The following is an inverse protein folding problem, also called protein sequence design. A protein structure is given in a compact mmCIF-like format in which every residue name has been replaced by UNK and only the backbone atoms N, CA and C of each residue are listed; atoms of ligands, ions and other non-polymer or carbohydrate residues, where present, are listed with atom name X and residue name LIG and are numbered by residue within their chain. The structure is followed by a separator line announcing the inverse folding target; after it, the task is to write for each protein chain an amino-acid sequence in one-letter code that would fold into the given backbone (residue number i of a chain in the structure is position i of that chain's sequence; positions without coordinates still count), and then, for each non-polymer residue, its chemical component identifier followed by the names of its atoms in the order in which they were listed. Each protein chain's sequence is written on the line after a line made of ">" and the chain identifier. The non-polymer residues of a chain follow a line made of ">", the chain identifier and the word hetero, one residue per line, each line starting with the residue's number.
data_IF_678562106365
#
_entry.id   IF_678562106365
#
_cell.length_a   1.000
_cell.length_b   1.000
_cell.length_c   1.000
_cell.angle_alpha   90.00
_cell.angle_beta   90.00
_cell.angle_gamma   90.00
#
_symmetry.space_group_name_H-M   'P 1'
#
loop_
_entity.id
_entity.type
_entity.pdbx_description
1 polymer ?
#
# COMPACT_ATOMS: atom_id res chain seq x y z
N UNK A 1 6.30 -11.34 -7.59
CA UNK A 1 5.45 -11.25 -9.45
C UNK A 1 6.16 -11.82 -10.29
N UNK A 2 5.56 -12.97 -10.39
CA UNK A 2 6.63 -13.98 -10.84
C UNK A 2 6.00 -14.71 -12.31
N UNK A 3 6.85 -14.32 -13.45
CA UNK A 3 6.46 -14.34 -14.83
C UNK A 3 7.10 -15.53 -15.35
N UNK A 4 6.25 -16.65 -15.83
CA UNK A 4 6.71 -17.63 -16.05
C UNK A 4 6.69 -16.84 -18.14
N UNK A 5 7.60 -18.00 -18.52
CA UNK A 5 8.28 -17.81 -19.98
C UNK A 5 7.25 -19.08 -20.87
N UNK A 6 6.86 -18.98 -21.95
CA UNK A 6 6.14 -20.34 -22.61
C UNK A 6 7.15 -20.49 -23.82
N UNK A 7 7.36 -21.64 -24.33
CA UNK A 7 8.28 -21.91 -25.35
C UNK A 7 6.72 -21.76 -26.92
N UNK A 8 7.26 -21.21 -27.77
CA UNK A 8 6.31 -20.72 -28.48
C UNK A 8 6.17 -21.69 -29.54
N UNK A 9 6.97 -22.46 -29.54
CA UNK A 9 7.02 -23.98 -30.66
C UNK A 9 6.46 -24.81 -30.32
N UNK A 10 5.86 -24.66 -29.16
CA UNK A 10 4.96 -25.75 -28.27
C UNK A 10 4.18 -25.25 -28.45
N UNK A 11 3.81 -24.20 -27.66
CA UNK A 11 1.89 -23.35 -28.00
C UNK A 11 1.81 -23.54 -29.59
N UNK A 12 2.58 -23.35 -30.65
CA UNK A 12 2.08 -23.34 -31.73
C UNK A 12 1.26 -24.52 -32.47
N UNK A 13 1.87 -25.56 -32.25
CA UNK A 13 1.56 -26.64 -32.41
C UNK A 13 0.38 -27.30 -31.14
N UNK A 14 0.09 -26.72 -30.06
CA UNK A 14 -0.83 -26.88 -28.70
C UNK A 14 -2.15 -27.11 -28.97
N UNK A 15 -2.77 -28.26 -29.25
CA UNK A 15 -4.29 -28.31 -29.07
C UNK A 15 -4.94 -27.80 -28.37
N UNK A 16 -4.81 -26.73 -27.38
CA UNK A 16 -5.38 -25.80 -27.09
C UNK A 16 -4.90 -24.04 -27.66
N UNK A 17 -3.80 -24.08 -28.68
CA UNK A 17 -4.23 -23.04 -29.49
C UNK A 17 -5.24 -21.67 -29.57
N UNK A 18 -6.48 -22.59 -29.87
CA UNK A 18 -7.14 -21.59 -30.54
C UNK A 18 -8.13 -20.23 -29.46
N UNK A 19 -7.65 -20.40 -27.99
CA UNK A 19 -7.83 -19.37 -27.01
C UNK A 19 -6.79 -19.04 -26.05
N UNK A 20 -5.23 -19.25 -26.53
CA UNK A 20 -4.31 -19.36 -25.78
C UNK A 20 -2.62 -18.46 -26.49
N UNK A 21 -2.97 -18.69 -27.86
CA UNK A 21 -1.60 -18.96 -28.24
C UNK A 21 -2.33 -17.55 -29.24
N UNK A 22 -1.33 -16.77 -29.81
CA UNK A 22 -1.58 -15.65 -31.01
C UNK A 22 -0.66 -16.22 -32.25
N UNK A 23 -1.27 -16.46 -33.41
CA UNK A 23 -0.59 -17.13 -34.29
C UNK A 23 0.35 -16.13 -34.67
N UNK A 24 1.12 -16.62 -35.32
CA UNK A 24 2.81 -14.79 -35.20
C UNK A 24 3.72 -14.57 -33.92
N UNK A 25 2.46 -15.03 -32.72
CA UNK A 25 3.12 -14.40 -31.84
C UNK A 25 5.21 -14.87 -31.36
N UNK A 26 5.82 -13.62 -31.47
CA UNK A 26 7.31 -14.06 -31.11
C UNK A 26 7.82 -14.39 -29.43
N UNK A 27 6.88 -14.28 -28.75
CA UNK A 27 6.99 -14.31 -27.47
C UNK A 27 5.56 -14.65 -26.66
N UNK A 28 5.53 -15.90 -25.78
CA UNK A 28 4.21 -15.42 -24.54
C UNK A 28 4.93 -15.92 -23.14
N UNK A 29 4.31 -15.31 -22.24
CA UNK A 29 4.22 -14.76 -20.31
C UNK A 29 3.02 -15.07 -19.90
N UNK A 30 3.00 -15.47 -18.92
CA UNK A 30 2.03 -15.24 -17.93
C UNK A 30 3.07 -15.46 -16.58
N UNK A 31 2.12 -13.98 -15.75
CA UNK A 31 2.52 -12.62 -14.75
C UNK A 31 1.55 -13.65 -13.46
N UNK A 32 2.06 -13.93 -12.44
CA UNK A 32 1.29 -14.05 -11.40
C UNK A 32 1.69 -13.29 -10.18
N UNK A 33 0.74 -12.69 -9.52
CA UNK A 33 0.93 -12.01 -8.41
C UNK A 33 0.52 -12.64 -7.36
N UNK A 34 1.16 -13.70 -6.44
CA UNK A 34 1.30 -13.97 -5.70
C UNK A 34 1.20 -13.27 -4.06
N UNK A 35 0.10 -12.83 -3.61
CA UNK A 35 0.42 -11.72 -2.77
C UNK A 35 0.78 -12.52 -1.60
N UNK A 36 1.72 -11.72 -0.70
CA UNK A 36 2.04 -12.19 0.68
C UNK A 36 1.22 -12.55 1.57
N UNK A 37 0.75 -13.33 2.03
CA UNK A 37 0.04 -13.36 3.39
C UNK A 37 -0.24 -12.42 3.90
N UNK A 38 0.72 -11.22 4.14
CA UNK A 38 0.59 -10.31 5.12
C UNK A 38 -0.33 -9.09 4.16
N UNK A 39 0.00 -9.42 2.97
CA UNK A 39 -1.45 -8.44 1.89
C UNK A 39 -2.48 -9.05 1.69
N UNK A 40 -2.41 -10.04 2.23
CA UNK A 40 -3.95 -10.75 2.51
C UNK A 40 -4.55 -10.68 3.56
N UNK A 41 -3.98 -10.61 4.78
CA UNK A 41 -4.52 -10.39 6.14
C UNK A 41 -4.80 -8.52 6.10
N UNK A 42 -3.94 -7.71 5.48
CA UNK A 42 -4.41 -6.31 5.26
C UNK A 42 -5.35 -5.83 4.82
N UNK A 43 -5.56 -6.66 3.50
CA UNK A 43 -6.82 -6.57 2.79
C UNK A 43 -8.30 -6.95 3.51
N UNK A 44 -7.82 -7.87 4.03
CA UNK A 44 -9.24 -8.80 5.03
C UNK A 44 -9.41 -7.42 6.36
N UNK A 45 -8.71 -7.37 7.09
CA UNK A 45 -8.45 -5.88 8.10
C UNK A 45 -9.11 -4.45 7.22
N UNK A 46 -8.84 -4.53 6.23
CA UNK A 46 -9.40 -2.96 6.03
C UNK A 46 -10.85 -3.31 5.18
N UNK A 47 -11.32 -4.73 5.20
CA UNK A 47 -12.68 -4.74 4.97
C UNK A 47 -13.56 -4.56 6.13
N UNK A 48 -12.94 -4.88 7.44
CA UNK A 48 -13.66 -4.55 8.45
C UNK A 48 -14.64 -3.60 8.67
N UNK A 49 -15.68 -3.58 9.25
CA UNK A 49 -16.36 -2.11 9.59
C UNK A 49 -15.59 -1.25 10.77
N UNK A 50 -14.66 -2.05 11.42
CA UNK A 50 -13.94 -0.83 12.78
C UNK A 50 -13.25 -0.05 11.74
N UNK A 51 -12.38 -0.57 10.49
CA UNK A 51 -11.22 -0.13 9.71
C UNK A 51 -11.99 1.28 9.31
N UNK A 52 -13.19 0.37 8.63
CA UNK A 52 -13.98 1.29 7.53
C UNK A 52 -14.13 2.71 8.45
N UNK A 53 -14.99 2.97 9.95
CA UNK A 53 -15.18 3.69 11.05
C UNK A 53 -13.90 4.58 11.22
N UNK A 54 -12.90 3.70 11.13
CA UNK A 54 -11.88 4.60 12.05
C UNK A 54 -11.08 5.53 11.04
N UNK A 55 -11.43 4.67 9.66
CA UNK A 55 -10.94 5.41 8.36
C UNK A 55 -11.57 6.87 8.14
N UNK A 56 -12.89 6.49 8.27
CA UNK A 56 -14.07 8.11 8.53
C UNK A 56 -13.71 9.65 9.29
N UNK A 57 -13.13 8.44 10.76
CA UNK A 57 -12.78 10.01 11.39
C UNK A 57 -11.41 10.16 11.25
N UNK A 58 -10.29 9.92 10.12
CA UNK A 58 -9.01 10.13 10.01
C UNK A 58 -9.12 11.71 9.85
N UNK A 59 -9.87 12.24 8.87
CA UNK A 59 -9.79 14.08 9.26
C UNK A 59 -9.69 14.39 10.08
N UNK A 60 -10.28 14.27 11.40
CA UNK A 60 -9.90 14.94 12.64
C UNK A 60 -8.52 15.36 13.12
N UNK A 61 -7.47 13.81 12.46
CA UNK A 61 -5.78 14.23 12.84
C UNK A 61 -5.41 15.30 13.00
N UNK A 62 -6.06 15.84 10.91
CA UNK A 62 -5.57 17.28 10.45
C UNK A 62 -6.07 18.27 11.43
N UNK A 63 -7.33 18.60 12.08
CA UNK A 63 -7.76 19.14 12.66
C UNK A 63 -6.32 19.19 13.96
N UNK A 64 -6.75 18.30 14.72
CA UNK A 64 -6.14 18.29 15.64
C UNK A 64 -4.52 18.75 15.54
N UNK A 65 -3.97 18.74 14.50
CA UNK A 65 -2.45 18.82 14.00
C UNK A 65 -2.12 20.47 13.99
N UNK A 66 -3.51 21.10 13.11
CA UNK A 66 -3.94 22.20 13.11
C UNK A 66 -3.88 22.98 14.88
N UNK A 67 -4.49 22.34 15.46
CA UNK A 67 -4.48 22.67 16.54
C UNK A 67 -3.47 22.95 17.19
N UNK A 68 -2.39 21.99 17.23
CA UNK A 68 -1.43 21.53 18.27
C UNK A 68 -0.33 23.05 18.00
N UNK A 69 -0.51 23.00 16.49
CA UNK A 69 0.56 24.28 15.81
C UNK A 69 0.29 25.31 16.00
N UNK A 70 -0.92 25.81 15.92
CA UNK A 70 -1.32 27.37 15.81
C UNK A 70 -2.05 27.89 17.90
N UNK A 71 -2.20 26.52 18.23
CA UNK A 71 -2.96 27.08 19.68
C UNK A 71 -2.04 26.93 20.76
N UNK A 72 -1.08 25.51 20.51
CA UNK A 72 -0.26 25.16 21.17
C UNK A 72 1.07 25.68 21.19
N UNK A 73 1.41 26.47 19.84
CA UNK A 73 2.57 27.45 19.49
C UNK A 73 3.50 26.03 18.85
N UNK A 74 3.39 24.70 18.50
CA UNK A 74 4.14 23.26 18.03
C UNK A 74 4.84 23.42 16.66
N UNK A 75 4.54 24.77 15.83
CA UNK A 75 4.66 25.13 14.95
C UNK A 75 6.19 25.74 14.84
N UNK A 76 6.76 25.96 16.18
CA UNK A 76 7.64 26.64 16.23
C UNK A 76 8.99 25.58 17.73
N UNK A 77 9.63 24.99 16.94
CA UNK A 77 10.84 24.45 17.94
C UNK A 77 10.95 25.19 19.10
N UNK A 78 11.15 24.66 20.32
CA UNK A 78 11.69 25.35 21.65
C UNK A 78 12.98 25.09 21.18
N UNK A 79 13.91 24.12 21.25
CA UNK A 79 15.55 23.83 20.81
C UNK A 79 15.83 22.49 19.86
N UNK A 80 16.70 22.60 19.64
CA UNK A 80 17.19 21.26 18.98
C UNK A 80 17.21 19.85 19.35
N UNK A 81 17.03 18.86 18.47
CA UNK A 81 17.45 17.50 18.82
C UNK A 81 16.02 16.85 19.22
N UNK A 82 15.78 15.86 19.05
CA UNK A 82 14.68 14.41 19.26
C UNK A 82 14.41 14.31 20.81
N UNK A 83 15.34 14.54 21.76
CA UNK A 83 15.04 14.66 23.42
C UNK A 83 14.41 15.76 23.54
N UNK A 84 14.51 17.27 22.78
CA UNK A 84 13.99 18.33 22.98
C UNK A 84 12.24 18.99 22.62
N UNK A 85 12.06 18.16 21.12
CA UNK A 85 11.17 17.77 20.14
C UNK A 85 10.82 17.17 21.06
N UNK A 86 10.39 16.09 21.73
CA UNK A 86 10.11 15.03 22.64
C UNK A 86 8.99 15.55 23.97
N UNK A 87 9.82 16.40 24.52
CA UNK A 87 9.82 17.17 25.66
C UNK A 87 8.39 17.68 25.56
N UNK A 88 8.98 18.89 24.43
CA UNK A 88 8.16 19.63 23.88
C UNK A 88 6.86 19.42 23.93
N UNK A 89 6.29 18.09 22.92
CA UNK A 89 5.27 17.78 22.77
C UNK A 89 4.46 16.88 24.05
N UNK A 90 5.49 16.45 24.83
CA UNK A 90 4.77 16.25 26.75
C UNK A 90 4.38 17.07 27.47
N UNK A 91 4.87 18.34 27.00
CA UNK A 91 4.53 19.88 27.49
C UNK A 91 3.36 20.76 27.35
N UNK A 92 2.68 20.36 25.84
CA UNK A 92 2.01 21.22 25.06
C UNK A 92 0.62 20.87 25.27
N UNK A 93 0.33 19.52 26.11
CA UNK A 93 -1.20 19.08 25.78
C UNK A 93 -1.59 19.27 27.66
#
# INVERSE_FOLDING_TARGET
>A
MDTYYFDINRCSICPQKEGCYKDGAKSKTYSVTIKSNIHKSQIEFQKTEYFKEKSKERYKIEAKNSELKHRHGYDIASSSGLIAMKMQGALAI
#
